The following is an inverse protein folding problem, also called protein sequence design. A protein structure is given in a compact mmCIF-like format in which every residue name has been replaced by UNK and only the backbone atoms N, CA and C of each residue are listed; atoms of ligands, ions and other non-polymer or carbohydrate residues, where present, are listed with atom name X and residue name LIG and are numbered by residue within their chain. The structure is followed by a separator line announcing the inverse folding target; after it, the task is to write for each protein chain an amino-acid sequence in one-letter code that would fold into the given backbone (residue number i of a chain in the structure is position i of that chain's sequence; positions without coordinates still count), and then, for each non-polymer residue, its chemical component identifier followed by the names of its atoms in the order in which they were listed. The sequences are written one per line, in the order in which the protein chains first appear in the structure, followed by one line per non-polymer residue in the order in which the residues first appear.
data_IF_469461121266
#
_entry.id   IF_469461121266
#
_cell.length_a   1.000
_cell.length_b   1.000
_cell.length_c   1.000
_cell.angle_alpha   90.00
_cell.angle_beta   90.00
_cell.angle_gamma   90.00
#
_symmetry.space_group_name_H-M   'P 1'
#
loop_
_entity.id
_entity.type
_entity.pdbx_description
1 polymer ?
#
# COMPACT_ATOMS: atom_id res chain seq x y z
N UNK A 1 -12.43 5.26 26.35
CA UNK A 1 -11.14 5.16 25.15
C UNK A 1 -11.16 4.40 24.33
N UNK A 2 -10.84 4.70 23.09
CA UNK A 2 -11.11 3.98 21.61
C UNK A 2 -9.13 4.27 21.75
N UNK A 3 -8.94 2.69 21.39
CA UNK A 3 -7.25 2.85 21.30
C UNK A 3 -6.88 2.96 19.29
N UNK A 4 -6.08 4.00 19.39
CA UNK A 4 -5.22 4.26 18.22
C UNK A 4 -4.82 3.37 17.25
N UNK A 5 -4.89 2.94 16.54
CA UNK A 5 -4.40 2.01 15.34
C UNK A 5 -3.64 2.75 15.02
N UNK A 6 -2.10 2.56 14.45
CA UNK A 6 -0.97 3.29 14.27
C UNK A 6 -0.38 2.55 13.64
N UNK A 7 0.10 3.50 12.49
CA UNK A 7 -0.08 2.81 11.18
C UNK A 7 1.13 3.50 10.44
N UNK A 8 2.15 2.77 9.49
CA UNK A 8 3.53 3.21 8.39
C UNK A 8 2.79 2.89 7.16
N UNK A 9 3.53 3.90 6.52
CA UNK A 9 3.00 3.61 4.81
C UNK A 9 4.46 3.45 4.22
N UNK A 10 4.26 2.69 3.05
CA UNK A 10 6.32 2.82 2.62
C UNK A 10 5.68 2.73 0.97
N UNK A 11 5.88 4.06 0.27
CA UNK A 11 5.43 3.99 -1.28
C UNK A 11 6.35 3.75 -2.27
N UNK A 12 6.25 3.77 -3.48
CA UNK A 12 6.83 3.26 -4.60
C UNK A 12 7.72 4.80 -4.96
N UNK A 13 9.15 4.33 -4.59
CA UNK A 13 9.61 5.46 -5.46
C UNK A 13 9.66 6.09 -6.78
N UNK A 14 8.78 5.16 -7.77
CA UNK A 14 8.99 5.29 -9.13
C UNK A 14 7.36 6.20 -9.36
N UNK A 15 6.65 5.90 -8.01
CA UNK A 15 5.30 6.24 -8.46
C UNK A 15 4.87 6.88 -7.31
N UNK A 16 5.10 8.44 -6.82
CA UNK A 16 4.92 8.88 -6.08
C UNK A 16 4.48 10.76 -6.53
N UNK A 17 4.34 10.60 -7.73
CA UNK A 17 4.33 12.11 -7.99
C UNK A 17 3.39 12.53 -7.74
N UNK A 18 2.10 11.86 -7.17
CA UNK A 18 1.00 12.79 -6.55
C UNK A 18 1.05 13.15 -4.99
N UNK A 19 2.82 13.04 -4.59
CA UNK A 19 2.91 13.57 -3.62
C UNK A 19 2.74 12.57 -2.79
N UNK A 20 2.12 11.42 -2.62
CA UNK A 20 1.14 10.56 -1.75
C UNK A 20 0.08 10.93 -1.55
N UNK A 21 -0.07 12.10 -2.14
CA UNK A 21 -1.86 12.67 -1.48
C UNK A 21 -3.12 11.88 -1.89
N UNK A 22 -3.07 10.75 -2.90
CA UNK A 22 -3.86 9.29 -3.53
C UNK A 22 -4.02 8.36 -2.00
N UNK A 23 -2.20 8.07 -1.55
CA UNK A 23 -2.71 7.34 0.18
C UNK A 23 -3.03 8.21 1.20
N UNK A 24 -2.68 9.57 1.02
CA UNK A 24 -3.54 10.44 2.19
C UNK A 24 -4.98 10.63 2.70
N UNK A 25 -5.49 10.75 1.13
CA UNK A 25 -7.01 10.66 0.94
C UNK A 25 -7.56 9.67 1.04
N UNK A 26 -6.87 8.51 0.78
CA UNK A 26 -7.68 7.29 1.05
C UNK A 26 -8.14 6.91 2.62
N UNK A 27 -6.99 6.94 2.99
CA UNK A 27 -6.54 7.03 4.74
C UNK A 27 -7.99 7.93 5.26
N UNK A 28 -8.06 9.08 4.90
CA UNK A 28 -9.02 10.20 5.45
C UNK A 28 -10.18 9.48 5.11
N UNK A 29 -10.49 9.55 3.69
CA UNK A 29 -11.74 8.58 3.50
C UNK A 29 -11.93 7.29 3.39
N UNK A 30 -11.41 6.27 4.23
CA UNK A 30 -11.51 4.77 4.61
C UNK A 30 -11.59 3.93 3.40
N UNK A 31 -11.01 4.54 2.07
CA UNK A 31 -10.92 3.48 0.91
C UNK A 31 -9.70 2.97 1.02
N UNK A 32 -10.26 1.34 -0.11
CA UNK A 32 -9.03 0.89 -0.94
C UNK A 32 -8.97 0.03 0.19
N UNK A 33 -7.26 -0.27 0.51
CA UNK A 33 -7.23 -1.35 1.65
C UNK A 33 -7.43 -0.24 3.12
N UNK A 34 -7.66 0.55 2.82
CA UNK A 34 -7.74 1.39 4.30
C UNK A 34 -9.58 1.32 4.61
N UNK A 35 -10.01 0.73 4.01
CA UNK A 35 -11.66 0.46 4.24
C UNK A 35 -11.26 -0.49 5.49
N UNK A 36 -10.44 -1.29 5.97
CA UNK A 36 -10.58 -2.31 7.03
C UNK A 36 -10.70 -1.00 8.57
N UNK A 37 -10.36 -0.33 8.42
CA UNK A 37 -10.43 1.14 9.72
C UNK A 37 -11.79 1.71 9.48
N UNK A 38 -12.36 1.29 8.92
CA UNK A 38 -13.94 2.05 9.18
C UNK A 38 -13.88 2.57 10.97
N UNK A 39 -14.84 2.95 10.79
CA UNK A 39 -15.06 3.40 12.78
C UNK A 39 -13.83 3.41 13.45
N UNK A 40 -12.78 3.10 13.05
CA UNK A 40 -11.14 3.24 13.59
C UNK A 40 -10.71 4.65 13.83
N UNK A 41 -10.27 4.77 14.87
CA UNK A 41 -9.34 6.11 15.14
C UNK A 41 -7.39 5.35 14.18
N UNK A 42 -7.13 6.28 13.74
CA UNK A 42 -5.78 5.93 13.21
C UNK A 42 -4.66 6.75 13.22
N UNK A 43 -3.68 6.55 13.43
CA UNK A 43 -2.66 7.26 13.44
C UNK A 43 -1.75 6.79 12.66
N UNK A 44 -1.01 8.08 11.51
CA UNK A 44 -0.19 8.05 11.10
C UNK A 44 1.05 7.98 11.40
N UNK A 45 2.16 7.29 11.72
CA UNK A 45 3.52 7.36 12.54
C UNK A 45 4.55 6.99 11.75
N UNK A 46 4.61 6.73 10.37
CA UNK A 46 5.55 7.07 9.56
C UNK A 46 5.16 6.70 8.21
N UNK A 47 5.67 7.72 7.14
CA UNK A 47 5.78 7.67 6.05
C UNK A 47 6.90 7.80 5.18
N UNK A 48 7.29 7.40 4.17
CA UNK A 48 8.54 6.92 3.98
C UNK A 48 8.33 6.69 2.31
N UNK A 49 9.42 6.09 0.88
CA UNK A 49 9.68 5.40 0.17
C UNK A 49 10.47 4.46 0.47
N UNK A 50 10.61 3.25 -0.97
CA UNK A 50 11.20 1.75 -1.02
C UNK A 50 12.75 3.01 -1.36
N UNK A 51 12.85 4.00 -1.76
CA UNK A 51 14.23 4.65 -1.85
C UNK A 51 14.76 4.23 -3.47
N UNK A 52 13.94 3.31 -4.11
CA UNK A 52 13.82 3.42 -5.61
C UNK A 52 14.52 1.61 -5.68
N UNK A 53 14.53 1.02 -6.74
CA UNK A 53 14.61 -0.26 -7.13
C UNK A 53 16.12 -0.70 -6.84
N UNK A 54 16.69 -1.74 -6.06
CA UNK A 54 15.81 -2.63 -5.34
C UNK A 54 14.93 -2.62 -4.02
N UNK A 55 15.10 -1.65 -3.65
CA UNK A 55 13.85 -1.20 -2.48
C UNK A 55 14.56 -1.61 -1.42
N UNK A 56 16.05 -1.32 -1.12
CA UNK A 56 16.44 -1.28 0.15
C UNK A 56 16.02 -0.42 1.35
N UNK A 57 15.58 0.39 0.89
CA UNK A 57 14.93 1.31 2.42
C UNK A 57 13.63 -0.01 3.16
N UNK A 58 13.07 -0.51 2.68
CA UNK A 58 11.81 -0.79 2.94
C UNK A 58 12.43 -2.19 4.07
N UNK A 59 13.70 -2.52 4.04
CA UNK A 59 14.43 -2.76 5.50
C UNK A 59 14.66 -2.08 6.41
N UNK A 60 14.40 -1.12 5.93
CA UNK A 60 14.87 -0.11 7.70
C UNK A 60 14.04 0.45 7.93
N UNK A 61 12.97 1.52 7.02
CA UNK A 61 12.13 2.31 7.36
C UNK A 61 11.15 1.45 8.25
N UNK A 62 11.15 0.20 8.45
CA UNK A 62 10.26 0.31 9.35
C UNK A 62 10.51 0.01 10.97
N UNK A 63 11.83 0.16 11.19
CA UNK A 63 12.54 0.13 12.42
C UNK A 63 11.69 1.19 13.33
N UNK A 64 12.02 2.09 12.68
CA UNK A 64 11.65 3.57 12.98
C UNK A 64 10.08 3.77 13.75
N UNK A 65 9.04 3.22 12.32
CA UNK A 65 8.14 2.90 12.34
C UNK A 65 7.32 2.63 13.45
N UNK A 66 7.79 1.17 13.70
CA UNK A 66 7.52 0.29 14.85
C UNK A 66 8.34 0.78 16.09
N UNK A 67 9.31 2.01 16.57
CA UNK A 67 9.88 2.52 17.56
C UNK A 67 8.37 3.61 18.05
N UNK A 68 7.83 4.42 16.97
CA UNK A 68 6.49 5.06 17.08
C UNK A 68 5.00 4.47 17.03
N UNK A 69 5.20 2.92 16.96
CA UNK A 69 4.56 2.27 17.29
C UNK A 69 2.98 1.73 16.79
N UNK A 70 3.97 2.09 15.32
CA UNK A 70 3.54 0.92 14.38
C UNK A 70 2.91 -0.40 14.60
N UNK A 71 1.70 -0.80 14.46
CA UNK A 71 1.34 -2.03 14.13
C UNK A 71 0.92 -2.43 13.23
N UNK A 72 0.92 -2.04 12.20
CA UNK A 72 0.65 -2.34 10.82
C UNK A 72 1.42 -1.46 9.60
N UNK A 73 1.60 -2.31 8.70
CA UNK A 73 2.64 -1.44 7.94
C UNK A 73 2.13 -1.68 6.29
N UNK A 74 1.76 0.28 5.84
CA UNK A 74 1.06 -0.56 4.45
C UNK A 74 1.97 -0.29 3.53
N UNK A 75 1.84 -1.19 2.56
CA UNK A 75 3.01 -0.99 1.37
C UNK A 75 1.98 -0.42 -0.01
N UNK A 76 2.29 0.92 -0.28
CA UNK A 76 1.35 1.56 -1.36
C UNK A 76 0.74 0.67 -2.48
N UNK A 77 -0.34 1.31 -2.69
CA UNK A 77 -0.90 0.69 -4.17
C UNK A 77 -0.08 1.03 -5.40
N UNK A 78 0.85 2.44 -5.34
CA UNK A 78 1.96 2.16 -6.19
C UNK A 78 2.78 1.12 -6.76
N UNK A 79 3.31 0.12 -5.74
CA UNK A 79 3.71 -1.18 -5.87
C UNK A 79 3.31 -1.81 -6.97
N UNK A 80 1.98 -2.23 -6.72
CA UNK A 80 1.36 -2.98 -7.31
C UNK A 80 0.64 -2.55 -8.78
N UNK A 81 0.47 -1.34 -8.98
CA UNK A 81 -0.02 -0.73 -10.11
C UNK A 81 1.04 -0.13 -11.34
N UNK A 82 2.07 -0.16 -10.86
CA UNK A 82 3.47 -0.12 -11.76
C UNK A 82 3.22 -1.17 -13.01
N UNK A 83 4.36 -0.37 -13.80
CA UNK A 83 4.49 -1.55 -14.99
C UNK A 83 5.99 -1.03 -15.66
N UNK A 84 6.45 -2.27 -15.22
CA UNK A 84 6.28 -3.31 -14.34
C UNK A 84 5.45 -3.61 -12.62
N UNK A 85 4.58 -4.06 -11.91
CA UNK A 85 4.67 -3.80 -10.74
C UNK A 85 6.07 -4.18 -10.00
N UNK A 86 6.16 -4.00 -8.43
CA UNK A 86 7.30 -4.28 -7.66
C UNK A 86 7.49 -5.88 -8.06
N UNK A 87 8.75 -5.96 -8.59
CA UNK A 87 8.91 -7.79 -8.43
C UNK A 87 9.15 -7.92 -7.08
N UNK A 88 9.38 -7.26 -6.09
CA UNK A 88 9.87 -7.72 -4.70
C UNK A 88 8.75 -7.36 -3.65
N UNK A 89 7.40 -7.53 -4.16
CA UNK A 89 5.95 -7.56 -3.92
C UNK A 89 5.82 -8.36 -2.69
N UNK A 90 6.03 -9.47 -3.12
CA UNK A 90 6.11 -10.88 -2.27
C UNK A 90 7.26 -10.97 -1.31
N UNK A 91 8.49 -10.83 -1.35
CA UNK A 91 9.37 -10.18 -0.61
C UNK A 91 9.22 -9.68 0.80
N UNK A 92 8.74 -8.36 0.85
CA UNK A 92 8.87 -7.31 1.54
C UNK A 92 7.79 -7.45 2.40
N UNK A 93 6.43 -7.82 2.33
CA UNK A 93 5.72 -8.59 3.55
C UNK A 93 6.30 -9.48 4.23
N UNK A 94 6.94 -10.34 4.15
CA UNK A 94 7.49 -11.49 4.30
C UNK A 94 8.94 -11.08 5.45
N UNK A 95 9.54 -10.31 4.49
CA UNK A 95 10.92 -9.31 5.06
C UNK A 95 10.29 -8.86 6.82
N UNK A 96 9.72 -7.60 6.43
CA UNK A 96 9.06 -7.25 7.26
C UNK A 96 8.35 -7.42 8.77
N UNK A 97 7.41 -8.68 8.21
CA UNK A 97 6.63 -9.61 9.33
C UNK A 97 7.96 -10.36 10.02
N UNK A 98 8.77 -10.70 9.14
CA UNK A 98 9.87 -11.57 10.12
C UNK A 98 10.35 -11.01 10.86
N UNK A 99 10.91 -9.85 10.03
CA UNK A 99 12.10 -8.90 10.87
C UNK A 99 11.37 -7.60 12.31
N UNK A 100 10.41 -7.44 12.11
CA UNK A 100 10.04 -6.19 13.07
C UNK A 100 8.45 -6.91 13.83
N UNK A 101 7.76 -8.13 13.29
CA UNK A 101 6.51 -8.85 14.21
C UNK A 101 5.68 -7.76 13.74
N UNK A 102 5.40 -7.33 12.74
CA UNK A 102 4.37 -5.84 12.62
C UNK A 102 3.38 -7.01 11.70
N UNK A 103 2.26 -6.70 11.66
CA UNK A 103 0.98 -6.86 10.53
C UNK A 103 1.72 -6.29 9.34
N UNK A 104 1.57 -6.46 8.09
CA UNK A 104 1.72 -5.75 7.27
C UNK A 104 0.65 -5.97 5.88
N UNK A 105 0.09 -5.26 5.13
CA UNK A 105 -0.95 -4.92 4.31
C UNK A 105 -0.42 -4.25 3.72
N UNK A 106 -0.66 -5.30 1.59
CA UNK A 106 0.07 -4.73 0.45
C UNK A 106 -1.26 -4.15 0.03
N UNK A 107 -0.93 -2.48 -0.10
CA UNK A 107 -2.13 -1.47 -1.00
C UNK A 107 -2.54 -0.10 0.04
N UNK A 108 -2.48 0.62 -0.67
CA UNK A 108 -3.47 2.34 0.23
C UNK A 108 -4.73 2.34 -0.51
N UNK A 109 -4.90 3.24 -1.33
CA UNK A 109 -5.60 3.58 -2.39
C UNK A 109 -6.42 2.52 -3.34
N UNK A 110 -7.25 3.00 -3.82
CA UNK A 110 -7.83 2.22 -4.81
C UNK A 110 -7.31 2.20 -6.14
N UNK A 111 -7.31 1.33 -6.70
CA UNK A 111 -6.41 1.37 -8.11
C UNK A 111 -6.94 2.28 -8.94
N UNK A 112 -5.85 3.15 -9.89
CA UNK A 112 -6.80 3.62 -10.51
C UNK A 112 -7.41 3.27 -11.97
N UNK A 113 -8.68 3.73 -12.34
CA UNK A 113 -9.62 2.96 -13.35
C UNK A 113 -8.82 2.59 -14.60
N UNK A 114 -7.58 3.91 -15.66
CA UNK A 114 -6.47 3.56 -16.61
C UNK A 114 -5.11 2.59 -15.65
N UNK A 115 -5.16 2.30 -14.71
CA UNK A 115 -4.06 1.47 -14.58
C UNK A 115 -4.60 -0.06 -14.23
N UNK A 116 -5.77 0.20 -14.04
CA UNK A 116 -6.48 -1.41 -14.08
C UNK A 116 -6.81 -1.93 -15.21
N UNK A 117 -7.32 -0.98 -15.94
CA UNK A 117 -7.26 -0.88 -17.35
C UNK A 117 -6.42 -1.87 -18.72
N UNK A 118 -5.10 -0.94 -18.07
CA UNK A 118 -3.95 -0.94 -18.80
C UNK A 118 -3.48 -2.88 -17.68
N UNK A 119 -3.41 -3.06 -17.19
CA UNK A 119 -3.15 -4.52 -16.71
C UNK A 119 -4.31 -5.51 -16.83
N UNK A 120 -5.30 -5.23 -17.14
CA UNK A 120 -6.22 -5.91 -17.78
C UNK A 120 -5.71 -6.16 -18.65
N UNK A 121 -5.90 -5.55 -19.71
CA UNK A 121 -5.03 -5.65 -21.51
C UNK A 121 -3.83 -6.35 -20.95
N UNK A 122 -2.72 -6.08 -20.27
CA UNK A 122 -1.51 -6.61 -20.38
C UNK A 122 -1.49 -7.93 -19.72
N UNK A 123 -2.62 -8.37 -19.27
CA UNK A 123 -2.36 -9.79 -18.57
C UNK A 123 -1.92 -9.88 -16.99
N UNK A 124 -1.27 -8.80 -16.87
CA UNK A 124 -0.24 -8.75 -16.06
C UNK A 124 -0.65 -9.32 -14.63
N UNK A 125 -1.87 -9.43 -13.96
CA UNK A 125 -2.39 -9.77 -12.71
C UNK A 125 -3.20 -10.75 -12.89
N UNK A 126 -3.01 -12.12 -13.46
CA UNK A 126 -3.92 -13.04 -14.30
C UNK A 126 -3.72 -14.10 -13.50
N UNK A 127 -2.62 -14.00 -13.15
CA UNK A 127 -2.16 -15.00 -11.95
C UNK A 127 -2.98 -15.29 -10.87
N UNK A 128 -3.20 -16.53 -10.24
CA UNK A 128 -4.37 -16.31 -8.45
C UNK A 128 -3.44 -15.32 -7.67
N UNK A 129 -2.39 -15.35 -7.84
CA UNK A 129 -0.91 -15.11 -6.50
C UNK A 129 -1.49 -13.39 -6.59
N UNK A 130 -1.36 -12.46 -8.10
CA UNK A 130 -1.62 -11.29 -8.40
C UNK A 130 -3.51 -10.84 -8.20
N UNK A 131 -4.20 -11.85 -8.11
CA UNK A 131 -5.46 -11.85 -7.85
C UNK A 131 -5.51 -11.28 -6.45
N UNK A 132 -4.95 -12.17 -5.50
CA UNK A 132 -5.25 -12.08 -4.30
C UNK A 132 -4.49 -10.59 -3.71
N UNK A 133 -3.09 -10.15 -4.10
CA UNK A 133 -2.44 -9.17 -4.30
C UNK A 133 -3.62 -8.17 -4.40
N UNK A 134 -4.14 -7.77 -5.41
CA UNK A 134 -4.91 -6.38 -6.16
C UNK A 134 -6.33 -6.37 -5.08
N UNK A 135 -6.41 -7.60 -4.65
CA UNK A 135 -8.17 -8.13 -4.01
C UNK A 135 -8.13 -6.49 -3.28
N UNK A 136 -7.24 -5.94 -1.69
CA UNK A 136 -7.57 -4.96 -1.11
C UNK A 136 -7.89 -3.68 -1.63
N UNK A 137 -7.64 -3.28 -2.92
CA UNK A 137 -7.74 -2.08 -3.74
C UNK A 137 -8.44 -2.59 -4.99
N UNK A 138 -8.61 -3.37 -5.17
CA UNK A 138 -9.97 -3.48 -6.65
C UNK A 138 -10.74 -2.54 -6.28
N UNK A 139 -11.78 -2.47 -5.89
CA UNK A 139 -12.57 -1.75 -5.44
C UNK A 139 -13.81 -1.97 -6.25
N UNK A 140 -14.77 -0.81 -6.52
CA UNK A 140 -15.79 -0.86 -7.50
C UNK A 140 -15.40 0.07 -8.99
N UNK A 141 -15.93 0.28 -10.14
CA UNK A 141 -15.42 1.41 -11.06
C UNK A 141 -15.75 3.00 -11.02
N UNK A 142 -16.21 2.76 -9.98
CA UNK A 142 -16.99 4.46 -9.85
C UNK A 142 -15.79 4.86 -8.80
N UNK A 143 -15.12 4.46 -8.07
CA UNK A 143 -14.25 4.48 -6.66
C UNK A 143 -13.11 4.68 -7.21
N UNK A 144 -12.50 3.53 -8.35
CA UNK A 144 -11.31 3.62 -9.53
C UNK A 144 -11.18 4.94 -9.77
N UNK A 145 -12.57 5.14 -10.28
CA UNK A 145 -11.96 6.69 -11.76
C UNK A 145 -12.22 7.67 -10.87
N UNK A 146 -12.70 7.72 -9.28
CA UNK A 146 -12.37 9.23 -8.56
C UNK A 146 -10.84 8.91 -7.97
N UNK A 147 -9.42 8.03 -8.30
CA UNK A 147 -8.50 7.60 -8.05
C UNK A 147 -7.54 7.72 -8.95
N UNK A 148 -8.14 8.48 -10.46
CA UNK A 148 -7.59 8.92 -11.77
C UNK A 148 -6.84 10.11 -12.11
#
# INVERSE_FOLDING_TARGET
MTDKTKIGIIICDRYHTCAGGKCLRSLHNREGAFSIYQDRDVELVGYTTCGGCPGGNVEYAPAEMVKNGAQVIHLATGLVVGYPPCPRIAYFPEFIRAQYGVEVVIGTHPIPQKYYDMHVELGTWDAPRWKAIIQPTLADRETRLAYD
#
